data_IF_244777411111
#
_entry.id   IF_244777411111
#
_cell.length_a   1.000
_cell.length_b   1.000
_cell.length_c   1.000
_cell.angle_alpha   90.00
_cell.angle_beta   90.00
_cell.angle_gamma   90.00
#
_symmetry.space_group_name_H-M   'P 1'
#
loop_
_entity.id
_entity.type
_entity.pdbx_description
1 polymer ?
#
# COMPACT_ATOMS: atom_id res chain seq x y z
N UNK A 1 -22.24 39.35 22.32
CA UNK A 1 -22.64 38.50 22.36
C UNK A 1 -24.08 38.01 21.56
N UNK A 2 -24.14 38.72 20.59
CA UNK A 2 -24.53 38.39 19.30
C UNK A 2 -24.48 37.33 18.41
N UNK A 3 -22.85 36.78 17.94
CA UNK A 3 -22.33 36.17 17.40
C UNK A 3 -22.06 34.61 17.23
N UNK A 4 -22.70 33.95 19.07
CA UNK A 4 -23.00 32.74 19.12
C UNK A 4 -24.01 32.20 19.00
N UNK A 5 -24.81 33.01 18.91
CA UNK A 5 -26.23 32.63 18.56
C UNK A 5 -26.58 31.89 17.04
N UNK A 6 -25.56 32.17 16.10
CA UNK A 6 -25.89 32.26 14.64
C UNK A 6 -24.87 30.98 14.31
N UNK A 7 -23.89 30.74 15.03
CA UNK A 7 -22.87 29.64 14.74
C UNK A 7 -23.73 28.08 15.69
N UNK A 8 -24.77 28.01 16.20
CA UNK A 8 -25.13 27.16 16.84
C UNK A 8 -26.58 26.83 16.19
N UNK A 9 -26.92 27.78 15.48
CA UNK A 9 -28.06 27.42 14.63
C UNK A 9 -28.16 26.36 13.18
N UNK A 10 -26.45 26.67 13.10
CA UNK A 10 -26.37 25.82 11.94
C UNK A 10 -25.78 24.33 11.87
N UNK A 11 -25.81 23.92 12.99
CA UNK A 11 -25.62 22.11 13.32
C UNK A 11 -26.92 22.19 13.86
N UNK A 12 -27.78 21.33 13.06
CA UNK A 12 -28.87 20.63 13.80
C UNK A 12 -28.93 19.58 14.93
N UNK A 13 -27.58 19.09 14.66
CA UNK A 13 -27.04 18.06 15.88
C UNK A 13 -27.02 18.93 16.89
N UNK A 14 -25.60 19.83 16.66
CA UNK A 14 -25.96 20.83 18.30
C UNK A 14 -27.05 21.46 19.10
N UNK A 15 -27.61 22.11 17.99
CA UNK A 15 -29.15 22.27 18.71
C UNK A 15 -29.96 21.59 19.79
N UNK A 16 -29.98 20.08 18.80
CA UNK A 16 -30.33 19.43 18.91
C UNK A 16 -30.21 18.54 20.38
N UNK A 17 -28.94 18.37 20.83
CA UNK A 17 -28.32 17.88 21.72
C UNK A 17 -28.32 18.98 22.36
N UNK A 18 -28.23 20.64 22.34
CA UNK A 18 -28.36 21.64 23.84
C UNK A 18 -29.88 21.35 24.07
N UNK A 19 -30.69 20.87 23.58
CA UNK A 19 -32.08 21.03 23.68
C UNK A 19 -32.49 19.66 24.51
N UNK A 20 -31.68 18.25 24.31
CA UNK A 20 -32.18 17.55 25.01
C UNK A 20 -31.24 17.48 26.56
N UNK A 21 -30.05 18.05 26.42
CA UNK A 21 -29.50 18.67 27.84
C UNK A 21 -30.09 19.23 28.70
N UNK A 22 -30.42 20.36 28.03
CA UNK A 22 -31.39 21.29 28.80
C UNK A 22 -32.94 20.43 29.64
N UNK A 23 -33.46 20.14 28.74
CA UNK A 23 -34.54 19.24 29.20
C UNK A 23 -34.35 18.10 30.04
N UNK A 24 -33.16 17.08 30.22
CA UNK A 24 -32.92 16.41 30.57
C UNK A 24 -32.37 16.97 32.58
N UNK A 25 -31.85 18.10 32.27
CA UNK A 25 -31.66 18.93 33.54
C UNK A 25 -32.26 19.44 33.78
N UNK A 26 -33.85 20.09 33.30
CA UNK A 26 -34.53 20.20 33.63
C UNK A 26 -35.75 19.44 34.41
N UNK A 27 -35.64 18.13 34.02
CA UNK A 27 -36.61 16.97 34.52
C UNK A 27 -35.75 16.51 36.12
N UNK A 28 -34.50 16.66 36.05
CA UNK A 28 -33.44 15.80 37.06
C UNK A 28 -33.72 16.99 38.35
N UNK A 29 -34.02 18.42 38.47
CA UNK A 29 -34.41 19.73 38.93
C UNK A 29 -35.52 18.90 39.95
N UNK A 30 -36.26 18.74 38.74
CA UNK A 30 -38.30 18.38 39.36
C UNK A 30 -37.86 17.25 40.37
N UNK A 31 -37.46 16.09 39.45
CA UNK A 31 -37.53 14.95 40.17
C UNK A 31 -36.46 14.77 41.96
N UNK A 32 -35.20 15.33 41.65
CA UNK A 32 -34.33 14.64 42.71
C UNK A 32 -34.29 16.08 43.88
N UNK A 33 -34.72 17.16 43.72
CA UNK A 33 -33.91 18.18 44.17
C UNK A 33 -33.18 19.31 43.23
N UNK A 34 -32.84 20.57 43.51
CA UNK A 34 -31.64 21.42 42.93
C UNK A 34 -30.65 21.09 42.99
N UNK A 35 -30.00 20.56 44.03
CA UNK A 35 -28.52 19.98 44.07
C UNK A 35 -28.43 19.03 43.16
N UNK A 36 -28.90 18.44 42.43
CA UNK A 36 -28.90 17.57 41.56
C UNK A 36 -28.57 17.65 40.40
N UNK A 37 -29.29 18.75 40.23
CA UNK A 37 -29.28 19.73 38.73
C UNK A 37 -27.94 19.94 38.70
N UNK A 38 -27.72 21.25 39.57
CA UNK A 38 -26.44 22.11 39.46
C UNK A 38 -25.14 21.30 39.19
N UNK A 39 -25.07 20.17 40.48
CA UNK A 39 -23.82 18.99 40.13
C UNK A 39 -23.95 18.45 38.60
N UNK A 40 -24.94 18.22 37.97
CA UNK A 40 -24.86 17.68 36.21
C UNK A 40 -24.39 18.74 35.23
N UNK A 41 -24.89 19.86 35.67
CA UNK A 41 -24.43 21.23 34.91
C UNK A 41 -22.93 21.78 35.12
N UNK A 42 -22.47 21.53 36.45
CA UNK A 42 -20.90 22.37 36.57
C UNK A 42 -20.25 20.95 36.04
N UNK A 43 -20.28 19.66 36.42
CA UNK A 43 -19.47 18.49 35.56
C UNK A 43 -19.62 18.67 34.18
N UNK A 44 -21.26 19.31 33.43
CA UNK A 44 -20.63 19.53 31.81
C UNK A 44 -19.99 20.83 31.39
N UNK A 45 -19.84 21.66 31.93
CA UNK A 45 -19.42 22.52 32.02
C UNK A 45 -17.65 22.48 32.34
N UNK A 46 -17.49 22.20 33.29
CA UNK A 46 -16.03 21.44 33.91
C UNK A 46 -15.29 20.49 32.42
N UNK A 47 -16.17 19.53 32.07
CA UNK A 47 -15.55 18.72 30.81
C UNK A 47 -15.31 19.54 29.67
N UNK A 48 -16.09 20.65 29.60
CA UNK A 48 -16.18 20.90 28.18
C UNK A 48 -14.79 22.36 28.02
N UNK A 49 -15.03 22.87 29.73
CA UNK A 49 -13.19 23.61 29.46
C UNK A 49 -12.04 22.77 29.75
N UNK A 50 -12.17 21.63 30.67
CA UNK A 50 -11.27 20.72 30.25
C UNK A 50 -10.95 20.55 28.93
N UNK A 51 -12.27 20.00 27.83
CA UNK A 51 -11.47 19.75 26.45
C UNK A 51 -11.13 21.10 25.66
N UNK A 52 -11.72 22.10 25.96
CA UNK A 52 -10.99 23.55 25.29
C UNK A 52 -9.22 23.76 25.72
N UNK A 53 -9.18 23.58 27.32
CA UNK A 53 -7.46 23.29 27.46
C UNK A 53 -7.07 22.59 27.26
N UNK A 54 -7.41 21.24 26.76
CA UNK A 54 -6.53 20.53 26.26
C UNK A 54 -6.36 20.76 24.56
N UNK A 55 -6.85 21.99 24.23
CA UNK A 55 -7.02 22.17 22.55
C UNK A 55 -6.38 23.27 22.40
N UNK A 56 -6.28 24.13 23.49
CA UNK A 56 -5.19 25.34 23.14
C UNK A 56 -4.24 25.02 24.30
N UNK A 57 -3.70 24.49 25.35
CA UNK A 57 -2.76 24.29 25.92
C UNK A 57 -2.16 23.18 24.73
N UNK A 58 -0.48 22.61 24.54
CA UNK A 58 0.44 22.09 24.08
C UNK A 58 0.80 21.38 25.89
N UNK A 59 -0.75 20.50 26.02
CA UNK A 59 -0.13 19.56 26.91
C UNK A 59 0.43 18.03 26.66
N UNK A 60 1.88 18.34 26.60
CA UNK A 60 2.54 16.57 26.12
C UNK A 60 1.73 15.93 27.40
N UNK A 61 0.76 15.45 27.35
CA UNK A 61 0.38 14.10 27.91
C UNK A 61 1.40 13.28 27.74
N UNK A 62 1.82 12.79 29.48
CA UNK A 62 2.59 11.85 29.26
C UNK A 62 2.33 10.52 28.87
N UNK A 63 2.77 9.57 28.08
CA UNK A 63 2.83 8.31 27.15
C UNK A 63 2.35 7.07 28.20
N UNK A 64 1.21 7.49 28.90
CA UNK A 64 0.54 7.00 29.98
C UNK A 64 -0.24 5.83 29.31
N UNK A 65 -0.16 5.27 28.19
CA UNK A 65 -0.50 3.86 27.33
C UNK A 65 1.04 3.33 27.52
N UNK A 66 1.32 2.60 27.75
CA UNK A 66 2.27 1.21 27.78
C UNK A 66 2.09 1.54 26.23
N UNK A 67 3.12 2.12 25.44
CA UNK A 67 4.20 1.41 24.38
C UNK A 67 5.09 0.95 25.27
N UNK A 68 4.66 -0.57 24.95
CA UNK A 68 5.76 -1.38 25.17
C UNK A 68 6.70 -0.97 23.58
N UNK A 69 7.61 -0.03 24.24
CA UNK A 69 8.85 -0.07 23.70
C UNK A 69 9.19 -1.41 23.21
N UNK A 70 8.63 -2.60 22.95
CA UNK A 70 9.43 -3.49 22.21
C UNK A 70 10.68 -2.71 21.24
N UNK A 71 11.88 -2.37 22.03
CA UNK A 71 13.40 -2.54 21.07
C UNK A 71 12.91 -3.30 20.35
N UNK A 72 12.41 -2.49 18.94
CA UNK A 72 12.90 -2.64 17.77
C UNK A 72 14.78 -3.66 17.73
N UNK A 73 14.62 -4.18 17.96
CA UNK A 73 16.60 -4.79 17.45
C UNK A 73 16.18 -4.50 15.78
N UNK A 74 16.78 -3.55 15.81
CA UNK A 74 16.88 -3.25 14.32
C UNK A 74 17.70 -4.59 14.52
N UNK A 75 17.36 -5.49 13.81
CA UNK A 75 18.22 -6.41 13.10
C UNK A 75 18.60 -5.78 11.98
N UNK A 76 19.81 -5.87 11.76
CA UNK A 76 21.00 -5.28 10.79
C UNK A 76 19.66 -5.03 9.32
N UNK A 77 19.44 -3.60 9.80
CA UNK A 77 18.69 -3.13 8.32
C UNK A 77 19.51 -3.54 7.42
N UNK A 78 19.28 -4.66 6.35
CA UNK A 78 19.74 -5.09 5.46
C UNK A 78 20.36 -4.45 4.32
N UNK A 79 21.42 -3.44 4.24
CA UNK A 79 21.27 -2.41 3.35
C UNK A 79 21.48 -4.04 2.50
N UNK A 80 20.94 -3.53 0.85
CA UNK A 80 20.86 -4.37 0.23
C UNK A 80 21.76 -5.32 -0.45
N UNK A 81 23.14 -4.55 -0.31
CA UNK A 81 24.38 -5.25 -0.72
C UNK A 81 25.26 -5.45 -0.02
N UNK A 82 25.22 -5.72 1.63
CA UNK A 82 26.68 -5.75 2.86
C UNK A 82 26.23 -6.89 3.41
N UNK A 83 25.42 -7.99 2.57
CA UNK A 83 25.76 -8.93 3.29
C UNK A 83 27.04 -9.44 3.00
N UNK A 84 28.10 -10.14 4.27
CA UNK A 84 29.36 -10.59 3.86
C UNK A 84 28.98 -11.91 2.48
N UNK A 85 30.08 -11.98 1.30
CA UNK A 85 29.57 -12.51 0.12
C UNK A 85 29.27 -14.09 0.38
N UNK A 86 28.99 -14.87 1.21
CA UNK A 86 29.34 -16.57 1.43
C UNK A 86 27.73 -16.67 1.55
N UNK A 87 26.94 -16.02 2.31
CA UNK A 87 25.62 -16.42 2.68
C UNK A 87 24.58 -15.95 1.96
N UNK A 88 25.12 -14.98 1.11
CA UNK A 88 24.24 -13.93 -0.23
C UNK A 88 24.52 -15.01 -1.15
N UNK A 89 25.25 -15.14 -1.32
CA UNK A 89 25.96 -16.62 -2.21
C UNK A 89 25.26 -17.42 -2.36
N UNK A 90 24.82 -18.16 -1.09
CA UNK A 90 23.89 -19.55 -1.53
C UNK A 90 22.41 -19.76 -1.50
N UNK A 91 21.88 -18.43 -0.89
CA UNK A 91 20.55 -17.73 -1.58
C UNK A 91 19.97 -17.45 -2.56
N UNK A 92 21.47 -16.71 -3.38
CA UNK A 92 21.06 -16.95 -4.40
C UNK A 92 21.20 -17.37 -5.46
N UNK A 93 22.20 -18.88 -5.51
CA UNK A 93 22.31 -20.28 -5.64
C UNK A 93 21.00 -21.16 -5.77
N UNK A 94 20.35 -21.28 -4.42
CA UNK A 94 18.94 -22.09 -3.54
C UNK A 94 18.20 -21.23 -3.21
N UNK A 95 17.34 -20.97 -4.03
CA UNK A 95 15.77 -19.28 -3.26
C UNK A 95 15.09 -20.34 -2.79
N UNK A 96 15.04 -21.44 -3.16
CA UNK A 96 13.75 -22.76 -2.68
C UNK A 96 14.64 -23.23 -1.46
N UNK A 97 15.43 -22.99 -0.32
CA UNK A 97 16.25 -23.61 0.48
C UNK A 97 15.29 -22.90 1.65
N UNK A 98 14.74 -23.79 2.85
CA UNK A 98 14.28 -23.53 3.68
C UNK A 98 12.56 -22.94 3.43
N UNK A 99 12.02 -22.63 2.22
CA UNK A 99 10.83 -22.26 1.39
C UNK A 99 9.70 -22.99 1.93
N UNK A 100 9.13 -22.65 2.77
CA UNK A 100 7.41 -22.67 3.64
C UNK A 100 6.41 -22.86 2.87
N UNK A 101 5.94 -23.31 1.51
CA UNK A 101 4.93 -22.80 0.75
C UNK A 101 3.90 -23.91 1.08
N UNK A 102 2.57 -23.51 1.13
CA UNK A 102 1.06 -24.30 0.57
C UNK A 102 1.61 -25.15 -0.19
N UNK A 103 0.71 -26.16 -0.10
CA UNK A 103 0.80 -27.21 -1.96
C UNK A 103 -0.26 -26.42 -2.71
N UNK A 104 -1.28 -26.31 -1.92
CA UNK A 104 -2.34 -25.33 -3.28
C UNK A 104 -1.38 -24.33 -4.21
N UNK A 105 -0.76 -23.49 -3.16
CA UNK A 105 0.26 -22.76 -3.95
C UNK A 105 0.90 -23.11 -5.14
N UNK A 106 2.12 -23.68 -4.48
CA UNK A 106 3.30 -24.88 -5.34
C UNK A 106 2.28 -25.27 -6.43
N UNK A 107 1.30 -26.29 -6.39
CA UNK A 107 0.35 -26.58 -7.39
C UNK A 107 0.27 -25.46 -8.84
N UNK A 108 -0.21 -24.36 -7.57
CA UNK A 108 -1.14 -23.69 -9.05
C UNK A 108 -0.02 -22.49 -9.60
N UNK A 109 1.35 -22.47 -8.79
CA UNK A 109 2.54 -21.96 -9.63
C UNK A 109 3.14 -23.14 -10.65
N UNK A 110 2.97 -24.27 -10.25
CA UNK A 110 2.99 -25.24 -11.13
C UNK A 110 2.58 -25.11 -12.66
N UNK A 111 1.30 -25.33 -12.55
CA UNK A 111 0.03 -24.81 -13.27
C UNK A 111 0.73 -23.60 -14.58
N UNK A 112 0.80 -22.49 -13.32
CA UNK A 112 1.14 -21.11 -14.30
C UNK A 112 2.38 -21.31 -15.02
N UNK A 113 3.92 -21.95 -14.70
CA UNK A 113 5.00 -22.51 -14.92
C UNK A 113 5.03 -23.04 -16.47
N UNK A 114 3.88 -24.12 -16.23
CA UNK A 114 3.80 -25.05 -17.58
C UNK A 114 2.70 -24.70 -18.45
N UNK A 115 1.94 -23.09 -18.65
CA UNK A 115 0.99 -22.57 -19.25
C UNK A 115 2.26 -21.90 -20.15
N UNK A 116 2.97 -20.73 -19.53
CA UNK A 116 3.88 -20.14 -20.50
C UNK A 116 4.86 -20.40 -20.77
N UNK A 117 5.03 -21.62 -20.36
CA UNK A 117 6.18 -22.95 -21.53
C UNK A 117 5.10 -23.42 -22.43
N UNK A 118 3.99 -23.80 -22.55
CA UNK A 118 3.39 -24.19 -23.56
C UNK A 118 2.67 -22.99 -24.42
N UNK A 119 2.45 -21.84 -24.04
CA UNK A 119 1.93 -20.72 -24.73
C UNK A 119 3.04 -19.78 -25.50
N UNK A 120 4.09 -19.92 -25.00
CA UNK A 120 4.99 -18.78 -25.36
C UNK A 120 6.26 -19.04 -25.50
N UNK A 121 7.07 -20.86 -25.36
CA UNK A 121 8.18 -21.40 -25.77
C UNK A 121 8.51 -22.41 -27.10
N UNK A 122 6.91 -23.13 -26.42
CA UNK A 122 6.77 -24.51 -27.53
C UNK A 122 6.40 -24.11 -28.55
N UNK A 123 5.66 -22.92 -28.92
CA UNK A 123 5.18 -22.63 -30.37
C UNK A 123 6.34 -22.08 -31.05
N UNK A 124 7.06 -21.73 -30.86
CA UNK A 124 8.46 -20.96 -31.66
C UNK A 124 9.73 -22.20 -30.99
N UNK A 125 9.78 -22.76 -30.18
CA UNK A 125 10.94 -23.22 -30.56
C UNK A 125 11.07 -25.02 -30.85
N UNK A 126 10.02 -25.44 -31.40
CA UNK A 126 9.07 -26.72 -31.81
C UNK A 126 9.79 -26.51 -33.14
N UNK A 127 10.17 -25.10 -33.57
CA UNK A 127 10.65 -25.01 -35.44
C UNK A 127 12.00 -24.84 -35.22
N UNK A 128 12.88 -24.55 -34.57
CA UNK A 128 14.09 -24.54 -34.20
C UNK A 128 14.68 -25.98 -33.96
N UNK A 129 14.66 -26.41 -32.88
CA UNK A 129 15.23 -27.44 -32.33
C UNK A 129 14.10 -28.40 -31.44
N UNK A 130 14.49 -29.62 -31.34
CA UNK A 130 13.57 -30.91 -30.59
C UNK A 130 14.39 -31.02 -28.92
N UNK A 131 15.05 -30.55 -29.08
CA UNK A 131 15.47 -30.82 -27.59
C UNK A 131 15.13 -30.51 -26.32
N UNK A 132 14.55 -30.75 -25.30
CA UNK A 132 14.02 -31.06 -24.11
C UNK A 132 14.64 -29.97 -23.26
N UNK A 133 16.18 -30.23 -23.20
CA UNK A 133 17.20 -29.50 -22.28
C UNK A 133 16.71 -27.98 -22.19
N UNK A 134 17.13 -27.08 -23.41
CA UNK A 134 16.74 -26.00 -23.45
C UNK A 134 15.18 -25.08 -22.12
N UNK A 135 14.27 -26.28 -22.71
CA UNK A 135 13.12 -26.10 -22.00
C UNK A 135 12.88 -26.59 -20.43
N UNK A 136 14.26 -27.39 -19.87
CA UNK A 136 14.01 -27.93 -19.16
C UNK A 136 14.91 -26.43 -17.57
N UNK A 137 16.14 -26.20 -18.91
CA UNK A 137 16.45 -25.22 -17.85
C UNK A 137 15.94 -24.10 -17.98
N UNK A 138 15.18 -23.83 -19.17
CA UNK A 138 14.23 -22.69 -18.57
C UNK A 138 13.34 -22.64 -17.28
N UNK A 139 12.78 -23.69 -17.59
CA UNK A 139 11.78 -24.16 -15.93
C UNK A 139 12.24 -23.43 -15.08
N UNK A 140 13.89 -24.52 -15.05
CA UNK A 140 14.60 -24.13 -13.77
C UNK A 140 15.12 -22.66 -13.34
N UNK A 141 15.15 -21.68 -14.32
CA UNK A 141 15.51 -20.38 -14.32
C UNK A 141 14.12 -19.60 -14.30
N UNK A 142 13.00 -20.17 -14.68
CA UNK A 142 11.81 -19.66 -13.92
C UNK A 142 11.58 -20.14 -12.45
N UNK A 143 11.52 -21.10 -12.30
CA UNK A 143 11.30 -21.48 -10.86
C UNK A 143 12.15 -21.17 -9.79
N UNK A 144 13.45 -20.94 -10.42
CA UNK A 144 14.26 -19.78 -9.50
C UNK A 144 13.77 -18.40 -9.22
N UNK A 145 13.35 -18.15 -9.73
CA UNK A 145 12.77 -16.31 -10.12
C UNK A 145 11.59 -16.21 -9.01
N UNK A 146 10.46 -17.15 -9.19
CA UNK A 146 9.51 -17.29 -8.41
C UNK A 146 9.86 -17.60 -7.04
N UNK A 147 11.22 -18.79 -6.34
CA UNK A 147 11.30 -18.78 -5.61
C UNK A 147 11.76 -17.78 -4.93
N UNK A 148 12.40 -16.51 -5.52
CA UNK A 148 13.20 -15.69 -5.29
C UNK A 148 12.01 -14.37 -4.95
N UNK A 149 11.18 -14.01 -5.69
CA UNK A 149 9.99 -13.49 -5.56
C UNK A 149 9.59 -13.97 -4.07
N UNK A 150 8.90 -14.82 -4.16
CA UNK A 150 8.23 -16.04 -2.80
C UNK A 150 9.36 -15.75 -1.21
N UNK A 151 9.90 -15.58 -1.62
CA UNK A 151 10.92 -15.33 -0.40
C UNK A 151 10.76 -13.80 0.41
N UNK A 152 11.06 -12.89 -1.36
CA UNK A 152 10.94 -11.20 -0.64
C UNK A 152 9.62 -11.49 -0.38
N UNK A 153 8.52 -11.67 -0.63
CA UNK A 153 6.88 -11.17 -0.75
C UNK A 153 6.75 -11.92 0.69
N UNK A 154 7.45 -13.13 1.31
CA UNK A 154 7.02 -13.65 2.68
C UNK A 154 8.15 -12.75 3.78
N UNK A 155 8.64 -12.16 3.12
CA UNK A 155 10.23 -11.29 4.11
C UNK A 155 9.02 -9.88 4.47
N UNK A 156 8.53 -9.57 3.85
CA UNK A 156 7.60 -8.10 3.77
C UNK A 156 6.67 -8.66 4.80
N UNK A 157 6.94 -7.26 5.99
CA UNK A 157 5.85 -7.27 6.58
C UNK A 157 4.81 -6.78 6.20
N UNK A 158 3.40 -7.17 6.03
CA UNK A 158 1.99 -7.31 5.27
C UNK A 158 1.27 -5.81 6.03
N UNK A 159 1.38 -6.01 7.49
CA UNK A 159 0.70 -5.46 8.07
C UNK A 159 1.02 -3.86 8.14
N UNK A 160 2.45 -4.17 8.39
CA UNK A 160 2.93 -2.02 8.49
C UNK A 160 3.07 -1.95 7.22
N UNK A 161 3.57 -2.49 6.22
CA UNK A 161 2.81 -2.41 4.68
C UNK A 161 1.76 -1.49 4.32
N UNK A 162 0.57 -2.22 4.77
CA UNK A 162 -1.13 -1.72 4.84
C UNK A 162 -1.30 -0.87 5.20
N UNK A 163 -1.07 -0.80 6.97
CA UNK A 163 -1.31 0.59 7.89
C UNK A 163 -0.66 1.47 7.57
N UNK A 164 1.17 1.46 7.18
CA UNK A 164 1.37 3.05 6.84
C UNK A 164 1.43 3.38 6.03
N UNK A 165 2.24 2.85 4.52
CA UNK A 165 2.43 3.68 3.17
C UNK A 165 1.04 3.84 2.23
N UNK A 166 0.36 2.45 2.48
CA UNK A 166 -1.03 1.79 1.88
C UNK A 166 -1.82 2.93 2.28
N UNK A 167 -2.24 2.71 3.62
CA UNK A 167 -3.14 3.71 4.15
C UNK A 167 -2.93 5.01 4.11
N UNK A 168 -1.81 5.70 4.28
CA UNK A 168 -1.19 6.73 3.93
C UNK A 168 -1.69 7.83 2.93
N UNK A 169 -1.54 6.85 0.93
CA UNK A 169 -1.80 7.04 0.02
C UNK A 169 -3.35 6.85 0.28
N UNK A 170 -3.88 5.80 0.31
CA UNK A 170 -5.48 5.92 0.11
C UNK A 170 -6.29 7.15 0.85
N UNK A 171 -5.29 7.61 1.78
CA UNK A 171 -6.43 8.53 2.63
C UNK A 171 -6.04 10.44 1.97
N UNK A 172 -4.60 10.43 1.53
CA UNK A 172 -4.30 11.30 0.53
C UNK A 172 -4.93 11.47 -0.72
N UNK A 173 -5.29 10.08 -1.57
CA UNK A 173 -5.99 9.93 -2.40
C UNK A 173 -8.14 10.22 -2.36
N UNK A 174 -8.29 10.05 -0.84
CA UNK A 174 -9.43 10.29 -0.59
C UNK A 174 -9.76 11.95 -0.31
N UNK A 175 -8.31 12.32 0.65
CA UNK A 175 -8.83 13.57 0.86
C UNK A 175 -9.29 14.60 -0.45
N UNK A 176 -7.56 14.29 -1.66
CA UNK A 176 -8.40 14.87 -2.68
C UNK A 176 -9.30 14.81 -3.86
N UNK A 177 -9.88 13.69 -3.53
CA UNK A 177 -11.43 13.15 -4.02
C UNK A 177 -12.39 14.37 -3.43
N UNK A 178 -12.58 14.09 -2.12
CA UNK A 178 -13.34 15.20 -1.11
C UNK A 178 -13.26 16.98 -1.55
N UNK A 179 -11.91 17.10 -1.79
CA UNK A 179 -11.73 18.47 -1.76
C UNK A 179 -12.54 18.88 -3.33
N UNK A 180 -12.16 17.73 -4.07
CA UNK A 180 -12.82 18.24 -5.91
C UNK A 180 -14.27 18.10 -5.83
N UNK A 181 -14.91 17.52 -4.77
CA UNK A 181 -16.42 17.52 -4.57
C UNK A 181 -16.78 18.44 -3.95
N UNK A 182 -16.28 19.26 -3.53
CA UNK A 182 -16.69 20.79 -2.72
C UNK A 182 -16.87 21.86 -3.72
N UNK A 183 -15.58 21.40 -4.43
CA UNK A 183 -15.56 22.24 -5.77
C UNK A 183 -16.10 22.28 -6.66
N UNK A 184 -17.62 21.00 -6.99
CA UNK A 184 -18.00 20.28 -8.65
C UNK A 184 -19.50 20.77 -8.20
N UNK A 185 -19.84 21.49 -8.60
CA UNK A 185 -21.42 22.15 -8.70
C UNK A 185 -21.80 21.48 -10.10
N UNK A 186 -21.38 21.04 -10.88
CA UNK A 186 -21.38 20.09 -12.34
C UNK A 186 -20.88 19.13 -12.50
N UNK A 187 -21.38 18.16 -12.94
CA UNK A 187 -21.35 17.01 -13.17
C UNK A 187 -20.47 16.15 -14.03
N UNK A 188 -19.94 16.88 -15.26
CA UNK A 188 -19.42 16.51 -16.31
C UNK A 188 -18.07 15.77 -16.72
N UNK A 189 -17.16 16.87 -15.60
CA UNK A 189 -15.55 16.31 -16.00
C UNK A 189 -14.93 16.07 -14.62
N UNK A 190 -15.90 15.47 -13.49
CA UNK A 190 -15.17 14.83 -12.16
C UNK A 190 -14.13 14.31 -12.42
N UNK A 191 -13.34 13.47 -13.32
CA UNK A 191 -12.40 12.57 -13.22
C UNK A 191 -10.69 13.59 -13.65
N UNK A 192 -11.24 14.48 -14.47
CA UNK A 192 -9.77 15.42 -14.82
C UNK A 192 -10.06 16.47 -13.99
N UNK A 193 -10.41 16.90 -13.39
CA UNK A 193 -10.83 18.03 -12.14
C UNK A 193 -9.89 17.51 -10.73
N UNK A 194 -10.33 16.11 -10.42
CA UNK A 194 -9.42 15.22 -9.22
C UNK A 194 -8.16 15.48 -9.43
N UNK A 195 -7.92 14.50 -10.87
CA UNK A 195 -6.57 14.83 -11.34
C UNK A 195 -5.83 16.46 -11.23
N UNK A 196 -7.07 17.40 -11.91
CA UNK A 196 -5.91 18.49 -11.61
C UNK A 196 -5.32 18.78 -10.04
N UNK A 197 -6.47 18.47 -9.52
CA UNK A 197 -6.51 18.55 -7.61
C UNK A 197 -5.51 17.99 -7.23
N UNK A 198 -5.09 17.00 -7.54
CA UNK A 198 -4.00 16.03 -7.15
C UNK A 198 -2.67 16.72 -7.46
N UNK A 199 -2.78 18.05 -8.54
CA UNK A 199 -1.30 18.01 -9.01
C UNK A 199 -0.12 17.32 -9.22
N UNK A 200 0.90 17.26 -8.98
CA UNK A 200 2.46 16.98 -8.98
C UNK A 200 2.67 15.49 -8.08
N UNK A 201 1.38 15.46 -7.30
CA UNK A 201 1.49 14.12 -6.96
C UNK A 201 1.18 12.52 -7.02
N UNK A 202 0.68 13.19 -8.25
CA UNK A 202 -0.28 11.70 -9.05
C UNK A 202 1.30 11.05 -9.27
N UNK A 203 1.11 10.01 -9.07
CA UNK A 203 2.08 8.86 -9.65
C UNK A 203 2.27 8.62 -11.09
N UNK A 204 3.43 8.64 -11.97
CA UNK A 204 3.25 8.84 -13.14
C UNK A 204 2.99 7.57 -13.74
N UNK A 205 1.98 6.58 -13.09
CA UNK A 205 1.57 5.65 -13.92
C UNK A 205 -0.17 5.66 -13.72
N UNK A 206 -0.67 6.70 -12.78
CA UNK A 206 -1.84 7.37 -13.23
C UNK A 206 -2.04 8.22 -14.06
N UNK A 207 -1.49 9.25 -15.25
CA UNK A 207 -1.17 10.15 -16.11
C UNK A 207 -2.14 9.44 -17.40
N UNK A 208 -1.90 8.32 -17.53
CA UNK A 208 -2.06 7.76 -18.73
C UNK A 208 -2.43 6.54 -19.24
N UNK A 209 -2.46 6.04 -20.20
CA UNK A 209 -3.13 4.62 -20.04
C UNK A 209 -1.53 3.90 -20.81
N UNK A 210 -1.03 4.77 -21.23
CA UNK A 210 0.56 4.64 -21.91
C UNK A 210 1.81 4.40 -21.03
N UNK A 211 1.49 5.43 -19.84
CA UNK A 211 2.64 5.85 -18.82
C UNK A 211 2.03 4.54 -17.91
N UNK A 212 1.37 4.39 -17.44
CA UNK A 212 1.12 3.34 -16.67
C UNK A 212 1.84 1.68 -17.10
N UNK A 213 1.32 1.36 -18.75
CA UNK A 213 1.92 0.45 -19.00
C UNK A 213 3.70 0.38 -19.46
N UNK A 214 4.16 1.30 -19.59
CA UNK A 214 5.21 2.03 -19.61
C UNK A 214 6.21 2.37 -18.22
N UNK A 215 5.51 2.31 -17.40
CA UNK A 215 5.72 2.13 -15.76
C UNK A 215 5.67 0.33 -15.53
N UNK A 216 4.92 -0.03 -15.91
CA UNK A 216 4.78 -1.68 -14.96
C UNK A 216 6.13 -2.87 -16.54
N UNK A 217 6.37 -1.93 -17.60
CA UNK A 217 7.57 -2.78 -18.22
C UNK A 217 8.70 -2.43 -17.71
N UNK A 218 9.06 -1.31 -17.10
CA UNK A 218 9.95 -0.91 -16.72
C UNK A 218 10.87 -1.40 -14.72
N UNK A 219 9.14 -1.86 -14.25
CA UNK A 219 9.39 -2.13 -12.82
C UNK A 219 9.63 -3.52 -13.33
N UNK A 220 9.24 -4.59 -14.48
CA UNK A 220 9.32 -5.87 -14.74
C UNK A 220 10.43 -6.06 -15.10
N UNK A 221 10.92 -5.32 -15.78
CA UNK A 221 12.67 -5.25 -15.93
C UNK A 221 13.52 -5.71 -15.19
N UNK A 222 13.27 -4.20 -14.02
CA UNK A 222 14.10 -4.41 -12.78
C UNK A 222 13.81 -5.22 -11.78
N UNK A 223 12.97 -5.83 -11.71
CA UNK A 223 12.52 -7.08 -11.27
C UNK A 223 13.10 -8.11 -11.58
N UNK A 224 13.00 -8.61 -13.12
CA UNK A 224 13.62 -10.19 -13.48
C UNK A 224 15.36 -9.81 -13.10
N UNK A 225 15.66 -8.76 -13.81
CA UNK A 225 17.03 -8.19 -13.38
C UNK A 225 17.39 -8.72 -12.04
N UNK A 226 16.63 -8.28 -10.91
CA UNK A 226 17.14 -7.87 -9.49
C UNK A 226 16.55 -9.72 -8.89
N UNK A 227 15.56 -10.35 -9.47
CA UNK A 227 15.95 -11.82 -9.22
C UNK A 227 16.51 -12.95 -10.05
N UNK A 228 17.04 -12.59 -11.25
CA UNK A 228 18.04 -13.19 -11.82
C UNK A 228 18.74 -13.89 -11.37
N UNK A 229 19.68 -15.16 -11.34
CA UNK A 229 20.66 -15.45 -10.56
C UNK A 229 21.93 -15.32 -11.01
N UNK A 230 22.93 -15.17 -10.55
CA UNK A 230 24.27 -14.47 -10.70
C UNK A 230 24.61 -14.84 -11.90
N UNK A 231 24.68 -16.24 -11.97
CA UNK A 231 25.19 -17.17 -13.26
C UNK A 231 24.89 -16.63 -14.27
N UNK A 232 23.55 -16.36 -14.94
CA UNK A 232 23.07 -15.58 -15.94
C UNK A 232 23.07 -14.18 -16.28
N UNK A 233 23.59 -13.39 -15.30
CA UNK A 233 23.84 -12.09 -15.58
C UNK A 233 24.58 -11.96 -16.97
N UNK A 234 25.43 -12.52 -16.96
CA UNK A 234 26.89 -12.86 -17.57
C UNK A 234 25.99 -13.07 -19.73
N UNK A 235 24.97 -14.08 -19.72
CA UNK A 235 24.75 -14.31 -20.79
C UNK A 235 23.50 -13.38 -21.12
N UNK A 236 23.94 -13.09 -22.00
CA UNK A 236 23.01 -12.08 -22.95
C UNK A 236 22.10 -12.21 -23.87
N UNK A 237 21.93 -13.99 -23.93
CA UNK A 237 21.10 -14.79 -24.89
C UNK A 237 19.54 -14.81 -23.85
N UNK A 238 20.29 -15.36 -22.92
CA UNK A 238 19.37 -15.89 -21.76
C UNK A 238 18.73 -14.56 -21.20
N UNK A 239 19.33 -13.40 -21.09
CA UNK A 239 18.61 -12.22 -20.44
C UNK A 239 17.67 -11.46 -21.27
N UNK A 240 17.80 -11.83 -22.58
CA UNK A 240 17.07 -11.10 -23.72
C UNK A 240 15.69 -11.74 -24.07
N UNK A 241 15.97 -13.01 -23.88
CA UNK A 241 15.17 -14.52 -23.55
C UNK A 241 13.72 -14.05 -22.87
N UNK A 242 14.60 -14.05 -21.46
CA UNK A 242 13.55 -13.53 -20.15
C UNK A 242 12.88 -12.45 -20.42
N UNK A 243 13.29 -11.46 -20.85
CA UNK A 243 13.07 -9.75 -21.27
C UNK A 243 11.69 -9.86 -22.12
N UNK A 244 11.96 -10.75 -23.22
CA UNK A 244 11.24 -10.89 -24.51
C UNK A 244 9.74 -11.67 -24.01
N UNK A 245 10.03 -13.07 -22.76
CA UNK A 245 9.03 -13.48 -22.39
C UNK A 245 8.42 -12.93 -21.18
N UNK A 246 8.76 -11.92 -20.71
CA UNK A 246 7.94 -11.25 -19.68
C UNK A 246 7.44 -10.18 -20.69
N UNK A 247 6.84 -10.32 -21.90
CA UNK A 247 6.28 -9.01 -22.47
C UNK A 247 6.61 -7.86 -23.24
N UNK A 248 8.29 -7.83 -23.77
CA UNK A 248 8.62 -6.92 -23.76
C UNK A 248 9.11 -7.33 -25.30
N UNK A 249 8.67 -6.86 -26.59
CA UNK A 249 9.12 -6.01 -27.98
C UNK A 249 9.78 -5.35 -27.70
N UNK A 250 11.24 -5.51 -27.36
CA UNK A 250 12.05 -4.17 -27.84
C UNK A 250 11.90 -3.31 -29.07
N UNK A 251 11.41 -2.26 -28.58
CA UNK A 251 11.17 -0.97 -29.40
C UNK A 251 12.66 -0.16 -29.85
N UNK A 252 13.30 -1.23 -30.67
CA UNK A 252 14.54 -1.24 -31.60
C UNK A 252 13.93 -1.73 -32.85
N UNK A 253 12.91 -1.63 -32.85
CA UNK A 253 12.45 -1.23 -34.88
C UNK A 253 11.42 0.14 -34.89
N UNK A 254 12.23 1.62 -34.46
CA UNK A 254 12.02 2.56 -35.55
C UNK A 254 13.16 2.24 -36.97
N UNK A 255 12.89 1.63 -37.69
CA UNK A 255 13.19 1.79 -39.11
C UNK A 255 12.68 2.48 -39.99
N UNK A 256 12.49 3.16 -40.29
CA UNK A 256 11.78 4.04 -41.30
C UNK A 256 10.52 4.05 -41.27
#
# INVERSE_FOLDING_TARGET
MHSYSVIVCHDKLLSSAVVVVLAVSAACVLWLGVLSGVTVICSFVCGCVWMRLLKHGHFEVPDLFVTRKRTEKKGPRRRFCDVTGAAADEYALFPWKDLKVPKEVDQALESFLNGILREYVHIWFRGVSGDQAFVHELRLVLRHLLAALCRRATDVDLVRFITGPVAQAALSHLDAILRSRVVLTDATDQGRLVLSSMGSQVHVAVGSREAELQYLRLLSESLVLRLLPARYHKCKSACTLLRELSGIPSSSKRWT
#
